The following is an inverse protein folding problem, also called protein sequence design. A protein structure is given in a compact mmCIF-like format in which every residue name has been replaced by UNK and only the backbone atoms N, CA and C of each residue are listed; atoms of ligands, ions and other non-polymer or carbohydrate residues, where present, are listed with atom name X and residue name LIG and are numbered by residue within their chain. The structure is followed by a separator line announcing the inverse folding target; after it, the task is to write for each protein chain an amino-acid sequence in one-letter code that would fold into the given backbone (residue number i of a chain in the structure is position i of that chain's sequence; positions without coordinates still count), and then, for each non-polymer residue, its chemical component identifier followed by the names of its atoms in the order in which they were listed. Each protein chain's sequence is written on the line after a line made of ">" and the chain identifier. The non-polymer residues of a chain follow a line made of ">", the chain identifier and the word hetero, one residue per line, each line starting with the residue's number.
data_IF_605075522231
#
_entry.id   IF_605075522231
#
_cell.length_a   1.000
_cell.length_b   1.000
_cell.length_c   1.000
_cell.angle_alpha   90.00
_cell.angle_beta   90.00
_cell.angle_gamma   90.00
#
_symmetry.space_group_name_H-M   'P 1'
#
loop_
_entity.id
_entity.type
_entity.pdbx_description
1 polymer ?
#
# COMPACT_ATOMS: atom_id res chain seq x y z
N UNK A 1 4.41 3.33 -0.88
CA UNK A 1 3.28 4.19 -0.91
C UNK A 1 4.98 5.13 -1.78
N UNK A 2 3.87 6.00 -2.64
CA UNK A 2 4.81 7.06 -3.56
C UNK A 2 3.88 8.38 -3.29
N UNK A 3 4.27 9.09 -3.29
CA UNK A 3 3.84 10.54 -3.29
C UNK A 3 4.09 11.34 -4.62
N UNK A 4 2.90 11.74 -5.08
CA UNK A 4 3.09 12.80 -6.33
C UNK A 4 2.76 14.45 -5.76
N UNK A 5 3.94 15.28 -6.20
CA UNK A 5 4.20 16.40 -5.52
C UNK A 5 4.49 17.20 -6.84
N UNK A 6 3.70 18.56 -7.14
CA UNK A 6 4.39 19.96 -7.52
C UNK A 6 5.41 20.00 -7.88
N UNK A 7 6.53 19.79 -6.51
CA UNK A 7 7.37 20.30 -6.12
C UNK A 7 8.56 19.00 -6.01
N UNK A 8 9.23 19.30 -7.48
CA UNK A 8 10.77 17.82 -7.20
C UNK A 8 11.47 18.55 -6.65
N UNK A 9 12.49 17.41 -5.74
CA UNK A 9 13.98 17.25 -5.23
C UNK A 9 14.49 17.33 -6.06
N UNK A 10 15.27 18.59 -6.03
CA UNK A 10 16.60 18.43 -6.81
C UNK A 10 18.00 17.69 -6.10
N UNK A 11 18.69 17.26 -6.81
CA UNK A 11 19.86 16.12 -6.12
C UNK A 11 21.22 17.41 -5.98
N UNK A 12 21.98 17.05 -5.13
CA UNK A 12 23.04 17.87 -5.05
C UNK A 12 23.90 17.91 -6.59
N UNK A 13 23.46 16.80 -7.55
CA UNK A 13 24.33 16.84 -8.45
C UNK A 13 23.51 17.61 -9.64
N UNK A 14 22.30 17.36 -9.63
CA UNK A 14 21.25 18.49 -10.55
C UNK A 14 21.66 19.74 -10.67
N UNK A 15 21.41 20.30 -8.95
CA UNK A 15 21.88 21.47 -8.56
C UNK A 15 23.14 21.79 -9.18
N UNK A 16 24.17 20.95 -9.26
CA UNK A 16 25.70 21.75 -9.77
C UNK A 16 25.76 21.85 -11.31
N UNK A 17 25.19 21.05 -11.70
CA UNK A 17 24.68 20.84 -13.33
C UNK A 17 23.88 21.80 -14.05
N UNK A 18 23.17 22.86 -12.71
CA UNK A 18 22.36 23.63 -13.38
C UNK A 18 21.10 22.54 -14.29
N UNK A 19 20.69 21.25 -13.62
CA UNK A 19 19.83 21.11 -14.46
C UNK A 19 18.18 21.73 -14.26
N UNK A 20 17.58 22.09 -14.90
CA UNK A 20 16.09 22.57 -15.57
C UNK A 20 15.32 21.49 -15.75
N UNK A 21 14.02 21.21 -15.27
CA UNK A 21 12.77 21.07 -15.82
C UNK A 21 11.79 21.87 -16.76
N UNK A 22 11.21 21.31 -17.62
CA UNK A 22 10.01 22.12 -18.07
C UNK A 22 8.70 22.27 -17.12
N UNK A 23 8.66 21.04 -15.83
CA UNK A 23 7.91 21.14 -14.68
C UNK A 23 8.63 20.11 -13.42
N UNK A 24 8.06 20.66 -12.70
CA UNK A 24 8.70 20.35 -11.14
C UNK A 24 7.84 19.20 -10.25
N UNK A 25 7.24 19.09 -11.55
CA UNK A 25 6.54 17.31 -11.02
C UNK A 25 6.81 16.06 -10.87
N UNK A 26 6.89 15.95 -9.49
CA UNK A 26 7.64 14.47 -9.21
C UNK A 26 6.98 13.90 -8.96
N UNK A 27 6.84 11.93 -8.99
CA UNK A 27 6.77 10.65 -8.02
C UNK A 27 7.24 10.28 -7.80
N UNK A 28 7.17 10.06 -6.29
CA UNK A 28 8.32 9.01 -5.40
C UNK A 28 8.27 9.13 -4.18
N UNK A 29 9.76 9.32 -3.36
CA UNK A 29 9.73 9.13 -2.35
C UNK A 29 10.02 10.74 -1.50
N UNK A 30 9.14 11.25 -0.26
CA UNK A 30 9.77 11.97 0.43
C UNK A 30 11.20 12.41 0.92
N UNK A 31 12.10 13.63 1.16
CA UNK A 31 13.15 13.63 1.45
C UNK A 31 12.74 13.91 3.29
N UNK A 32 13.37 13.57 3.43
CA UNK A 32 13.68 13.68 5.58
C UNK A 32 14.05 15.27 5.90
N UNK A 33 13.41 15.86 6.08
CA UNK A 33 13.18 17.11 6.90
C UNK A 33 12.52 18.38 5.39
N UNK A 34 11.84 17.88 4.62
CA UNK A 34 11.43 18.77 3.51
C UNK A 34 10.09 17.73 3.39
N UNK A 35 9.39 18.01 3.80
CA UNK A 35 7.64 17.43 3.67
C UNK A 35 7.49 17.69 2.51
N UNK A 36 7.86 18.99 1.69
CA UNK A 36 6.59 19.31 0.70
C UNK A 36 7.20 19.10 -1.04
N UNK A 37 8.39 18.09 -0.50
CA UNK A 37 9.10 17.70 -2.04
C UNK A 37 9.18 16.48 -1.85
N UNK A 38 9.22 15.76 -3.11
CA UNK A 38 9.61 14.66 -3.27
C UNK A 38 10.62 14.18 -4.33
N UNK A 39 11.46 13.10 -4.39
CA UNK A 39 12.72 12.72 -5.03
C UNK A 39 11.93 11.45 -5.92
N UNK A 40 12.05 12.22 -7.43
CA UNK A 40 11.69 11.44 -8.22
C UNK A 40 12.35 10.30 -8.31
N UNK A 41 12.16 9.54 -8.94
CA UNK A 41 12.91 7.75 -9.13
C UNK A 41 12.26 7.17 -9.97
N UNK A 42 13.32 6.79 -10.49
CA UNK A 42 12.70 5.61 -11.94
C UNK A 42 13.06 4.56 -11.36
N UNK A 43 13.54 4.14 -10.75
CA UNK A 43 14.06 2.19 -10.08
C UNK A 43 14.03 2.28 -8.73
N UNK A 44 13.07 1.68 -7.64
CA UNK A 44 13.29 1.26 -7.06
C UNK A 44 14.00 -0.40 -6.59
N UNK A 45 15.54 -0.28 -6.02
CA UNK A 45 15.67 -2.01 -6.16
C UNK A 45 15.01 -2.50 -4.61
N UNK A 46 14.65 -2.05 -3.97
CA UNK A 46 13.67 -2.73 -3.12
C UNK A 46 12.25 -3.03 -3.05
N UNK A 47 11.96 -3.50 -4.45
CA UNK A 47 10.34 -3.51 -5.11
C UNK A 47 10.93 -4.36 -6.40
N UNK A 48 9.73 -4.96 -5.90
CA UNK A 48 9.26 -5.99 -7.49
C UNK A 48 9.39 -4.45 -8.32
N UNK A 49 9.93 -5.67 -9.37
CA UNK A 49 10.02 -3.98 -10.99
C UNK A 49 8.55 -3.50 -11.51
N UNK A 50 7.33 -4.29 -11.44
CA UNK A 50 6.07 -4.62 -11.28
C UNK A 50 5.78 -2.79 -11.07
N UNK A 51 6.43 -2.90 -9.99
CA UNK A 51 5.84 -1.54 -8.91
C UNK A 51 6.70 -0.44 -9.67
N UNK A 52 7.99 -0.46 -10.15
CA UNK A 52 8.14 0.55 -10.70
C UNK A 52 7.47 0.99 -12.20
N UNK A 53 7.37 -0.04 -12.77
CA UNK A 53 6.57 -0.37 -14.48
C UNK A 53 5.39 0.61 -14.13
N UNK A 54 4.49 0.27 -13.08
CA UNK A 54 3.16 0.97 -12.81
C UNK A 54 3.59 2.31 -12.50
N UNK A 55 4.21 2.76 -11.31
CA UNK A 55 4.89 4.29 -10.71
C UNK A 55 5.32 5.36 -12.28
N UNK A 56 5.82 4.47 -12.75
CA UNK A 56 6.67 5.21 -14.08
C UNK A 56 5.51 5.79 -15.20
N UNK A 57 4.64 4.42 -15.33
CA UNK A 57 3.89 4.69 -16.22
C UNK A 57 2.19 5.45 -15.93
N UNK A 58 1.99 5.97 -14.97
CA UNK A 58 1.23 6.41 -14.57
C UNK A 58 1.63 8.10 -14.53
N UNK A 59 3.05 8.21 -13.76
CA UNK A 59 3.60 9.09 -14.15
C UNK A 59 3.56 9.85 -15.44
N UNK A 60 4.14 9.41 -16.18
CA UNK A 60 4.43 9.47 -17.79
C UNK A 60 3.01 10.24 -18.17
N UNK A 61 2.02 8.98 -18.01
CA UNK A 61 0.65 9.19 -18.24
C UNK A 61 -0.17 10.54 -18.19
N UNK A 62 0.54 10.88 -16.78
CA UNK A 62 -0.38 11.93 -16.30
C UNK A 62 0.70 13.72 -16.55
N UNK A 63 1.53 12.81 -17.03
CA UNK A 63 2.60 14.59 -17.94
C UNK A 63 1.79 14.67 -19.25
N UNK A 64 1.84 13.54 -20.02
CA UNK A 64 1.08 13.88 -21.23
C UNK A 64 -0.44 14.41 -21.73
N UNK A 65 -0.91 14.17 -20.39
CA UNK A 65 -2.26 14.71 -19.86
C UNK A 65 -2.37 15.86 -19.24
N UNK A 66 -1.28 16.56 -19.08
CA UNK A 66 -1.28 17.59 -18.07
C UNK A 66 -1.91 17.49 -16.30
N UNK A 67 -2.23 16.11 -15.56
CA UNK A 67 -3.39 15.89 -14.70
C UNK A 67 -1.90 16.95 -13.67
N UNK A 68 -2.84 17.43 -12.77
CA UNK A 68 -2.10 18.52 -11.74
C UNK A 68 -1.63 17.28 -10.52
N UNK A 69 -0.33 17.60 -9.79
CA UNK A 69 0.21 17.28 -8.87
C UNK A 69 -0.39 18.07 -7.66
N UNK A 70 -0.73 17.11 -6.22
CA UNK A 70 -0.62 17.98 -5.39
C UNK A 70 0.20 18.88 -4.80
N UNK A 71 0.42 20.11 -4.19
CA UNK A 71 1.02 20.97 -3.30
C UNK A 71 0.22 20.83 -2.21
N UNK A 72 1.29 20.11 -1.69
CA UNK A 72 1.35 19.73 -0.26
C UNK A 72 1.04 20.91 0.75
N UNK A 73 1.56 22.48 0.47
CA UNK A 73 1.41 23.82 0.94
C UNK A 73 0.08 24.21 1.23
N UNK A 74 -0.27 23.99 -0.01
CA UNK A 74 -1.93 25.07 -0.46
C UNK A 74 -2.92 23.80 -0.57
N UNK A 75 -2.54 22.41 -0.26
CA UNK A 75 -3.58 21.25 -0.78
C UNK A 75 -4.21 21.49 -2.13
N UNK A 76 -3.47 21.91 -2.79
CA UNK A 76 -4.36 21.74 -4.56
C UNK A 76 -3.32 20.90 -5.31
N UNK A 77 -4.33 20.19 -6.29
CA UNK A 77 -3.62 19.60 -6.97
C UNK A 77 -4.72 18.04 -7.07
N UNK A 78 -5.13 17.46 -7.97
CA UNK A 78 -5.57 15.78 -7.84
C UNK A 78 -4.96 15.23 -7.44
N UNK A 79 -3.40 14.82 -8.23
CA UNK A 79 -3.38 13.09 -7.85
C UNK A 79 -2.24 13.54 -6.68
N UNK A 80 -2.39 12.47 -5.14
CA UNK A 80 -2.26 12.67 -4.07
C UNK A 80 -0.72 11.55 -4.00
N UNK A 81 -1.15 10.44 -3.87
CA UNK A 81 -0.34 9.01 -3.62
C UNK A 81 -0.78 7.86 -4.34
N UNK A 82 0.09 6.87 -4.10
CA UNK A 82 -0.52 5.81 -5.12
C UNK A 82 0.47 4.56 -4.37
N UNK A 83 -0.69 3.76 -3.93
CA UNK A 83 0.06 2.13 -2.83
C UNK A 83 0.14 1.07 -4.05
N UNK A 84 1.61 0.58 -4.07
CA UNK A 84 1.27 -0.74 -4.85
C UNK A 84 1.47 -1.90 -3.84
N UNK A 85 0.78 -2.82 -3.95
CA UNK A 85 0.96 -3.68 -2.79
C UNK A 85 1.22 -5.13 -3.87
N UNK A 86 2.12 -5.79 -3.76
CA UNK A 86 2.53 -7.16 -4.23
C UNK A 86 2.67 -8.17 -3.34
N UNK A 87 2.09 -9.19 -3.90
CA UNK A 87 1.77 -10.74 -2.26
C UNK A 87 2.75 -11.81 -3.09
N UNK A 88 2.82 -12.57 -1.80
CA UNK A 88 3.78 -13.84 -2.23
C UNK A 88 3.05 -15.14 -2.76
N UNK A 89 1.42 -14.74 -3.00
CA UNK A 89 0.43 -15.36 -3.89
C UNK A 89 0.76 -14.54 -5.75
N UNK A 90 1.23 -14.24 -5.60
CA UNK A 90 1.36 -13.13 -7.25
C UNK A 90 0.28 -12.15 -7.48
N UNK A 91 -0.55 -11.70 -6.30
CA UNK A 91 -1.35 -10.75 -6.62
C UNK A 91 -1.21 -9.83 -6.44
N UNK A 92 -1.86 -8.61 -7.15
CA UNK A 92 -1.53 -7.19 -7.52
C UNK A 92 -2.44 -6.10 -6.65
N UNK A 93 -2.18 -5.55 -5.69
CA UNK A 93 -2.87 -4.49 -5.56
C UNK A 93 -2.56 -3.06 -5.82
N UNK A 94 -3.21 -2.13 -6.88
CA UNK A 94 -3.18 -0.56 -6.71
C UNK A 94 -3.88 0.22 -6.55
N UNK A 95 -3.49 1.26 -5.41
CA UNK A 95 -4.84 2.30 -5.22
C UNK A 95 -4.07 3.64 -5.33
N UNK A 96 -4.83 4.31 -5.91
CA UNK A 96 -4.53 5.25 -6.20
C UNK A 96 -5.32 6.27 -5.52
N UNK A 97 -4.81 7.61 -4.97
CA UNK A 97 -4.97 8.66 -3.86
C UNK A 97 -5.01 9.78 -4.44
N UNK A 98 -6.71 10.09 -4.86
CA UNK A 98 -6.96 11.52 -5.41
C UNK A 98 -7.57 12.87 -4.35
N UNK A 99 -7.54 14.23 -5.18
CA UNK A 99 -8.06 15.17 -4.68
C UNK A 99 -9.69 15.41 -5.52
N UNK A 100 -10.56 15.34 -5.23
CA UNK A 100 -11.72 15.59 -6.12
C UNK A 100 -12.50 16.81 -5.86
N UNK A 101 -12.42 17.89 -6.64
CA UNK A 101 -13.39 19.03 -5.82
C UNK A 101 -14.52 19.16 -7.12
N UNK A 102 -14.17 19.29 -8.50
CA UNK A 102 -15.12 19.23 -9.13
C UNK A 102 -15.63 18.20 -10.59
N UNK A 103 -16.87 17.96 -10.75
CA UNK A 103 -17.07 16.65 -11.55
C UNK A 103 -16.12 16.03 -12.68
N UNK A 104 -15.77 17.24 -13.51
CA UNK A 104 -14.88 16.83 -14.68
C UNK A 104 -13.45 16.27 -14.18
N UNK A 105 -13.17 16.30 -12.98
CA UNK A 105 -11.66 16.00 -12.28
C UNK A 105 -11.90 14.52 -11.69
N UNK A 106 -12.95 14.31 -11.54
CA UNK A 106 -13.45 12.93 -11.58
C UNK A 106 -13.71 11.88 -12.87
N UNK A 107 -13.78 12.52 -14.09
CA UNK A 107 -14.11 11.44 -15.49
C UNK A 107 -12.20 12.08 -15.71
N UNK A 108 -11.87 12.71 -15.42
CA UNK A 108 -10.35 12.69 -15.96
C UNK A 108 -9.47 11.70 -15.14
N UNK A 109 -10.30 11.55 -13.64
CA UNK A 109 -9.25 10.64 -12.67
C UNK A 109 -9.80 8.92 -13.27
N UNK A 110 -10.92 8.51 -13.99
CA UNK A 110 -11.28 7.96 -14.14
C UNK A 110 -10.62 7.37 -15.46
N UNK A 111 -10.41 7.76 -16.42
CA UNK A 111 -9.35 8.29 -17.88
C UNK A 111 -7.90 7.49 -17.14
N UNK A 112 -7.48 7.61 -16.28
CA UNK A 112 -6.05 7.66 -15.76
C UNK A 112 -6.32 5.81 -14.81
N UNK A 113 -7.07 5.72 -14.42
CA UNK A 113 -7.77 4.42 -13.75
C UNK A 113 -8.06 3.30 -14.83
N UNK A 114 -8.77 3.63 -15.90
CA UNK A 114 -8.45 2.81 -16.75
C UNK A 114 -7.27 2.48 -18.01
N UNK A 115 -6.61 3.82 -18.05
CA UNK A 115 -5.43 3.70 -18.49
C UNK A 115 -4.34 2.47 -17.57
N UNK A 116 -4.41 2.54 -15.95
CA UNK A 116 -4.28 1.54 -15.58
C UNK A 116 -4.01 0.26 -15.47
N UNK A 117 -5.37 0.33 -15.87
CA UNK A 117 -6.56 -0.91 -15.72
C UNK A 117 -5.98 -1.83 -17.42
N UNK A 118 -5.97 -1.26 -18.21
CA UNK A 118 -5.65 -1.63 -19.94
C UNK A 118 -3.97 -1.81 -20.03
N UNK A 119 -2.95 -1.45 -19.18
CA UNK A 119 -1.94 -1.10 -19.12
C UNK A 119 -1.38 -2.00 -18.58
N UNK A 120 -1.77 -2.73 -17.34
CA UNK A 120 -1.28 -3.72 -16.56
C UNK A 120 -2.44 -4.76 -16.29
N UNK A 121 -2.76 -5.80 -17.12
CA UNK A 121 -3.76 -6.68 -17.04
C UNK A 121 -3.60 -7.73 -15.38
N UNK A 122 -2.39 -7.80 -14.84
CA UNK A 122 -1.77 -8.39 -14.02
C UNK A 122 -1.96 -8.09 -12.70
N UNK A 123 -2.76 -6.58 -12.44
CA UNK A 123 -3.44 -5.88 -11.73
C UNK A 123 -4.71 -6.98 -10.99
N UNK A 124 -4.68 -7.54 -9.69
CA UNK A 124 -6.10 -7.84 -8.97
C UNK A 124 -6.51 -7.43 -8.68
N UNK A 125 -6.47 -6.39 -7.94
CA UNK A 125 -7.22 -5.33 -7.03
C UNK A 125 -6.43 -3.81 -7.66
N UNK A 126 -7.60 -3.27 -8.30
CA UNK A 126 -7.49 -1.66 -8.24
C UNK A 126 -8.23 -1.22 -7.70
N UNK A 127 -7.93 -0.29 -7.27
CA UNK A 127 -8.51 0.40 -5.53
C UNK A 127 -8.57 1.93 -6.17
N UNK A 128 -9.15 3.01 -5.90
CA UNK A 128 -9.10 4.14 -4.96
C UNK A 128 -9.74 5.40 -4.51
N UNK A 129 -9.18 5.91 -3.46
CA UNK A 129 -10.04 6.67 -2.72
C UNK A 129 -9.63 8.24 -2.47
N UNK A 130 -10.64 8.84 -2.67
CA UNK A 130 -10.91 10.37 -2.77
C UNK A 130 -10.28 10.75 -1.41
N UNK A 131 -9.51 11.89 -1.32
CA UNK A 131 -9.04 12.11 -0.09
C UNK A 131 -8.96 13.86 -0.25
N UNK A 132 -9.78 14.48 0.28
CA UNK A 132 -9.81 15.50 0.12
C UNK A 132 -9.64 16.57 1.44
N UNK A 133 -9.01 16.00 2.31
CA UNK A 133 -8.73 16.88 3.93
C UNK A 133 -6.99 17.26 3.11
N UNK A 134 -6.67 17.81 4.64
CA UNK A 134 -5.23 17.98 4.84
C UNK A 134 -4.11 17.18 4.97
N UNK A 135 -4.57 16.08 4.83
CA UNK A 135 -3.88 14.97 5.54
C UNK A 135 -3.73 13.51 4.32
N UNK A 136 -2.78 12.65 4.97
CA UNK A 136 -2.70 11.42 4.20
C UNK A 136 -3.20 10.24 4.61
N UNK A 137 -3.70 10.66 5.75
CA UNK A 137 -4.49 9.20 6.45
C UNK A 137 -5.71 8.89 5.58
N UNK A 138 -5.58 7.74 5.68
CA UNK A 138 -7.05 7.16 4.61
C UNK A 138 -8.10 5.71 5.59
N UNK A 139 -7.47 6.31 6.96
CA UNK A 139 -8.07 4.99 7.42
C UNK A 139 -9.89 5.14 7.78
N UNK A 140 -10.33 6.43 7.63
CA UNK A 140 -11.65 6.92 7.94
C UNK A 140 -12.26 7.53 6.62
N UNK A 141 -11.47 6.76 5.17
CA UNK A 141 -12.44 7.02 3.99
C UNK A 141 -12.69 6.00 3.21
N UNK A 142 -13.83 6.48 2.30
CA UNK A 142 -14.27 4.85 1.77
C UNK A 142 -13.09 4.70 0.59
N UNK A 143 -13.09 3.21 0.46
CA UNK A 143 -12.06 2.82 -0.54
C UNK A 143 -13.36 2.19 -1.84
N UNK A 144 -12.83 2.43 -2.90
CA UNK A 144 -13.76 2.12 -4.47
C UNK A 144 -13.04 1.67 -4.86
N UNK A 145 -13.60 -0.19 -5.75
CA UNK A 145 -12.76 -0.66 -6.21
C UNK A 145 -12.96 -0.10 -8.00
N UNK A 146 -12.24 -0.28 -8.72
CA UNK A 146 -12.21 0.20 -10.24
C UNK A 146 -12.59 -0.96 -11.01
N UNK A 147 -11.46 -1.73 -10.64
CA UNK A 147 -11.48 -3.44 -11.32
C UNK A 147 -10.93 -4.38 -9.72
N UNK A 148 -11.61 -5.29 -10.22
CA UNK A 148 -11.13 -6.40 -9.47
C UNK A 148 -11.60 -7.05 -8.23
N UNK A 149 -10.62 -6.87 -7.09
CA UNK A 149 -11.30 -7.76 -5.97
C UNK A 149 -10.84 -6.22 -5.26
N UNK A 150 -11.33 -6.04 -3.88
CA UNK A 150 -11.00 -5.18 -2.72
C UNK A 150 -10.06 -5.32 -1.66
N UNK A 151 -9.22 -7.12 -1.89
CA UNK A 151 -8.35 -7.39 -1.22
C UNK A 151 -7.44 -8.15 -2.10
N UNK A 152 -6.24 -8.04 -1.90
CA UNK A 152 -5.11 -10.00 -2.20
C UNK A 152 -5.02 -10.72 -0.73
N UNK A 153 -4.38 -11.75 -1.02
CA UNK A 153 -4.18 -12.69 -0.27
C UNK A 153 -2.80 -12.95 -0.40
N UNK A 154 -2.15 -13.19 1.03
CA UNK A 154 -0.75 -13.73 1.01
C UNK A 154 -0.55 -14.91 1.76
N UNK A 155 0.29 -15.46 1.45
CA UNK A 155 0.39 -17.34 1.95
C UNK A 155 1.69 -17.41 3.15
N UNK A 156 1.69 -18.08 3.99
CA UNK A 156 2.49 -18.49 5.01
C UNK A 156 2.30 -20.19 5.55
N UNK A 157 3.19 -20.80 5.31
CA UNK A 157 3.06 -22.11 5.28
C UNK A 157 1.75 -23.14 5.26
N UNK A 158 0.75 -22.85 4.00
CA UNK A 158 -0.88 -23.37 3.39
C UNK A 158 -1.85 -22.27 4.98
N UNK A 159 -0.85 -21.44 5.30
CA UNK A 159 -2.00 -20.23 5.88
C UNK A 159 -2.23 -19.15 4.80
N UNK A 160 -3.45 -18.94 4.56
CA UNK A 160 -3.97 -18.01 3.63
C UNK A 160 -4.62 -16.46 4.29
N UNK A 161 -3.64 -15.30 4.33
CA UNK A 161 -4.41 -14.27 5.05
C UNK A 161 -4.87 -12.97 4.16
N UNK A 162 -5.99 -12.60 4.04
CA UNK A 162 -7.09 -11.96 3.42
C UNK A 162 -6.08 -10.06 3.91
N UNK A 163 -5.65 -9.74 2.90
CA UNK A 163 -4.97 -7.96 2.77
C UNK A 163 -5.75 -7.13 2.23
N UNK A 164 -6.58 -6.03 3.39
CA UNK A 164 -7.06 -5.55 2.35
C UNK A 164 -6.50 -4.03 2.24
N UNK A 165 -7.28 -2.87 1.53
CA UNK A 165 -6.36 -1.95 1.21
C UNK A 165 -5.76 -0.68 2.86
N UNK A 166 -6.38 -1.16 3.82
CA UNK A 166 -6.19 -0.42 4.64
C UNK A 166 -5.53 -1.28 6.00
N UNK A 167 -5.67 -2.72 5.92
CA UNK A 167 -4.72 -3.78 6.48
C UNK A 167 -3.18 -3.44 6.98
N UNK A 168 -2.77 -3.54 7.88
CA UNK A 168 -1.38 -4.30 8.33
C UNK A 168 -0.91 -4.97 7.85
N UNK A 169 -0.04 -5.62 6.90
CA UNK A 169 0.70 -6.77 6.48
C UNK A 169 2.28 -6.27 6.48
N UNK A 170 3.39 -7.77 7.05
CA UNK A 170 4.75 -6.72 6.64
C UNK A 170 5.03 -7.20 5.47
N UNK A 171 5.47 -5.49 4.90
CA UNK A 171 6.10 -5.45 3.35
C UNK A 171 6.80 -6.32 2.58
N UNK A 172 7.80 -7.23 3.70
CA UNK A 172 8.38 -8.47 2.96
C UNK A 172 7.90 -9.80 4.12
N UNK A 173 7.15 -10.52 2.87
CA UNK A 173 7.01 -11.00 3.92
C UNK A 173 7.69 -12.69 3.76
N UNK A 174 8.95 -12.74 3.33
CA UNK A 174 9.88 -13.92 3.10
C UNK A 174 10.71 -13.65 4.74
N UNK A 175 10.76 -12.39 4.86
CA UNK A 175 11.36 -11.93 6.55
C UNK A 175 10.37 -11.71 7.08
N UNK A 176 9.37 -12.13 7.23
CA UNK A 176 8.22 -11.72 7.93
C UNK A 176 8.18 -13.10 8.48
N UNK A 177 8.10 -13.87 7.68
CA UNK A 177 8.05 -15.78 7.78
C UNK A 177 9.64 -16.29 8.35
N UNK A 178 10.44 -15.52 8.12
CA UNK A 178 11.70 -15.86 8.93
C UNK A 178 11.65 -15.23 10.51
N UNK A 179 11.31 -14.44 11.03
CA UNK A 179 10.83 -13.80 12.01
C UNK A 179 9.93 -14.45 12.66
N UNK A 180 9.07 -14.85 11.95
CA UNK A 180 7.57 -15.61 13.14
C UNK A 180 8.49 -17.23 13.36
N UNK A 181 8.84 -18.10 12.47
CA UNK A 181 9.32 -18.34 12.71
C UNK A 181 10.61 -18.79 14.11
N UNK A 182 11.31 -18.11 13.98
CA UNK A 182 12.17 -17.77 15.24
C UNK A 182 11.29 -17.24 16.46
N UNK A 183 10.50 -17.17 16.18
CA UNK A 183 9.34 -16.12 17.45
C UNK A 183 8.75 -17.17 18.02
N UNK A 184 8.24 -18.15 17.33
CA UNK A 184 7.36 -19.53 17.28
C UNK A 184 8.38 -20.74 18.01
N UNK A 185 9.95 -20.61 17.64
CA UNK A 185 10.69 -21.47 17.72
C UNK A 185 10.88 -21.07 19.67
N UNK A 186 11.14 -19.60 19.78
CA UNK A 186 11.28 -19.18 21.51
C UNK A 186 10.49 -18.99 22.34
N UNK A 187 9.16 -19.42 21.30
CA UNK A 187 7.91 -19.48 22.32
C UNK A 187 7.80 -20.56 22.90
N UNK A 188 8.72 -22.00 22.50
CA UNK A 188 8.66 -23.52 22.84
C UNK A 188 7.29 -23.76 22.31
N UNK A 189 6.48 -23.73 22.64
CA UNK A 189 5.19 -24.43 22.22
C UNK A 189 4.93 -25.83 22.01
N UNK A 190 4.19 -26.37 22.89
CA UNK A 190 3.83 -27.40 23.57
C UNK A 190 2.85 -28.20 23.07
N UNK A 191 1.47 -27.56 22.94
CA UNK A 191 -0.02 -27.53 22.78
C UNK A 191 -0.42 -27.31 23.61
N UNK A 192 -0.30 -27.14 25.08
CA UNK A 192 -0.49 -26.72 25.78
C UNK A 192 -0.81 -25.35 27.10
N UNK A 193 -0.19 -24.75 26.01
CA UNK A 193 0.17 -22.84 26.20
C UNK A 193 -1.16 -22.04 26.14
N UNK A 194 -1.70 -21.12 26.61
CA UNK A 194 -2.23 -19.88 26.57
C UNK A 194 -1.42 -18.85 26.18
N UNK A 195 -1.71 -18.65 24.99
CA UNK A 195 -0.73 -17.90 24.15
C UNK A 195 -1.63 -16.41 23.87
N UNK A 196 -1.14 -14.95 24.39
CA UNK A 196 -1.11 -13.61 24.15
C UNK A 196 -0.38 -13.18 22.86
N UNK A 197 -1.38 -13.23 21.55
CA UNK A 197 -1.25 -12.14 20.52
C UNK A 197 -1.18 -10.71 20.95
N UNK A 198 -0.37 -10.19 21.31
CA UNK A 198 -0.59 -8.62 22.03
C UNK A 198 -0.53 -7.56 20.60
N UNK A 199 -1.54 -6.92 20.40
CA UNK A 199 -1.81 -5.77 19.09
C UNK A 199 -1.55 -6.70 17.61
N UNK A 200 -2.53 -8.07 17.60
CA UNK A 200 -2.69 -8.73 16.71
C UNK A 200 -2.72 -8.67 15.27
N UNK A 201 -3.26 -6.88 15.03
CA UNK A 201 -3.77 -6.89 13.66
C UNK A 201 -4.74 -7.65 13.15
N UNK A 202 -4.17 -8.17 11.81
CA UNK A 202 -4.99 -9.02 11.28
C UNK A 202 -4.97 -10.61 11.42
N UNK A 203 -4.44 -10.62 12.60
CA UNK A 203 -4.11 -12.21 13.40
C UNK A 203 -3.36 -12.72 12.83
N UNK A 204 -2.26 -12.39 11.70
CA UNK A 204 -1.15 -12.95 11.29
C UNK A 204 -0.44 -13.72 12.45
N UNK A 205 -0.05 -13.30 13.32
CA UNK A 205 1.12 -14.20 14.18
C UNK A 205 -0.03 -15.34 14.98
N UNK A 206 -1.18 -15.08 15.87
CA UNK A 206 -2.54 -15.61 16.14
C UNK A 206 -2.79 -16.73 15.44
N UNK A 207 -2.70 -16.74 14.18
CA UNK A 207 -2.33 -18.03 12.91
C UNK A 207 -1.68 -18.54 12.96
N UNK A 208 -0.77 -18.24 12.73
CA UNK A 208 1.02 -19.12 12.89
C UNK A 208 1.06 -19.71 14.13
N UNK A 209 0.58 -19.20 14.83
CA UNK A 209 1.07 -20.12 16.54
C UNK A 209 -0.26 -21.14 16.74
N UNK A 210 -1.30 -20.63 16.05
CA UNK A 210 -2.62 -21.54 17.01
C UNK A 210 -2.35 -22.68 16.70
N UNK A 211 -1.64 -23.45 15.80
CA UNK A 211 -1.78 -25.23 15.41
C UNK A 211 -1.22 -25.86 16.88
N UNK A 212 0.28 -24.79 17.26
CA UNK A 212 1.01 -25.27 18.15
C UNK A 212 0.32 -24.89 19.68
N UNK A 213 -0.63 -24.09 20.01
CA UNK A 213 -1.08 -24.00 21.16
C UNK A 213 -2.39 -24.64 21.41
N UNK A 214 -2.30 -24.47 22.93
CA UNK A 214 -3.94 -25.19 23.08
C UNK A 214 -5.12 -23.84 22.70
N UNK A 215 -4.39 -22.60 22.98
CA UNK A 215 -5.43 -21.17 22.94
C UNK A 215 -4.73 -20.18 22.87
N UNK A 216 -4.71 -19.98 21.49
CA UNK A 216 -4.34 -17.77 21.11
C UNK A 216 -5.66 -17.02 21.11
N UNK A 217 -5.09 -15.78 22.15
CA UNK A 217 -6.09 -15.11 22.14
C UNK A 217 -5.17 -13.35 21.74
N UNK A 218 -6.06 -13.43 20.60
CA UNK A 218 -5.43 -11.86 19.62
C UNK A 218 -6.48 -10.61 20.43
N UNK A 219 -5.23 -9.74 20.79
CA UNK A 219 -5.50 -8.26 21.41
C UNK A 219 -5.45 -7.53 20.64
N UNK A 220 -6.49 -6.97 20.28
CA UNK A 220 -6.70 -5.38 19.21
C UNK A 220 -7.32 -4.63 19.50
N UNK A 221 -7.24 -3.48 19.30
CA UNK A 221 -7.58 -2.15 19.49
C UNK A 221 -8.69 -1.60 18.19
N UNK A 222 -8.02 -1.92 17.20
CA UNK A 222 -9.08 -1.44 15.97
C UNK A 222 -10.18 -2.37 15.39
N UNK A 223 -11.55 -1.88 15.39
CA UNK A 223 -12.35 -2.37 15.39
C UNK A 223 -12.26 -3.27 14.01
N UNK A 224 -11.69 -2.66 12.68
CA UNK A 224 -11.64 -3.14 11.15
C UNK A 224 -10.57 -4.39 11.06
N UNK A 225 -9.34 -3.94 11.89
CA UNK A 225 -8.28 -5.08 12.03
C UNK A 225 -8.88 -6.43 12.82
N UNK A 226 -9.83 -6.33 14.13
CA UNK A 226 -9.97 -7.62 14.35
C UNK A 226 -11.31 -7.93 13.64
N UNK A 227 -12.47 -7.57 12.41
CA UNK A 227 -12.93 -8.28 11.91
C UNK A 227 -12.37 -9.22 10.60
N UNK A 228 -10.94 -8.14 10.22
CA UNK A 228 -9.75 -9.07 9.47
C UNK A 228 -9.21 -10.15 9.99
N UNK A 229 -8.76 -10.13 11.30
CA UNK A 229 -8.94 -11.65 11.88
C UNK A 229 -9.67 -12.65 12.14
N UNK A 230 -10.95 -12.17 12.32
CA UNK A 230 -11.78 -12.83 12.39
C UNK A 230 -11.92 -13.83 10.95
N UNK A 231 -12.20 -13.36 9.99
CA UNK A 231 -12.40 -13.77 8.69
C UNK A 231 -10.74 -14.35 7.90
N UNK A 232 -9.83 -14.09 8.44
CA UNK A 232 -8.54 -14.91 8.84
C UNK A 232 -8.03 -16.50 9.12
N UNK A 233 -8.80 -16.02 10.23
CA UNK A 233 -8.87 -17.45 11.56
C UNK A 233 -10.17 -17.96 10.82
N UNK A 234 -11.60 -17.80 9.84
CA UNK A 234 -12.29 -18.82 9.24
C UNK A 234 -11.68 -19.36 7.97
N UNK A 235 -11.00 -18.51 7.36
CA UNK A 235 -9.90 -18.91 6.13
C UNK A 235 -9.18 -20.03 6.31
N UNK A 236 -8.82 -19.86 7.61
CA UNK A 236 -7.96 -20.59 7.92
C UNK A 236 -8.36 -22.33 9.06
N UNK A 237 -9.61 -22.13 8.69
CA UNK A 237 -10.61 -22.86 9.68
C UNK A 237 -10.01 -23.16 11.20
N UNK A 238 -9.52 -21.75 11.56
CA UNK A 238 -8.49 -21.91 13.12
C UNK A 238 -10.35 -21.54 13.71
N UNK A 239 -10.19 -22.36 14.98
CA UNK A 239 -11.46 -22.13 16.02
C UNK A 239 -11.47 -21.19 17.49
#
# INVERSE_FOLDING_TARGET
>A
EFTFSNKRWLTNEEVRQDVKYDQMNAVGFHIPGAFDKVLAIEKCWLQDDISNRIRNAVRDYAYEHDYSFINLRTQEGMLRNMIVRTSSTGELMVIVICKITEDHEMELFKQLLQFVADSFPEITSLLYIINNKCNDTINDLDVHVFKGKDHIFEEMEGLRFKVGPKSFYQTNSEQAYNLYKVAREFAGLTGNELVYDLYTGTGTIANFVSRQARQVIGIEYVPEAIEDAKVNAEINEIK
#
